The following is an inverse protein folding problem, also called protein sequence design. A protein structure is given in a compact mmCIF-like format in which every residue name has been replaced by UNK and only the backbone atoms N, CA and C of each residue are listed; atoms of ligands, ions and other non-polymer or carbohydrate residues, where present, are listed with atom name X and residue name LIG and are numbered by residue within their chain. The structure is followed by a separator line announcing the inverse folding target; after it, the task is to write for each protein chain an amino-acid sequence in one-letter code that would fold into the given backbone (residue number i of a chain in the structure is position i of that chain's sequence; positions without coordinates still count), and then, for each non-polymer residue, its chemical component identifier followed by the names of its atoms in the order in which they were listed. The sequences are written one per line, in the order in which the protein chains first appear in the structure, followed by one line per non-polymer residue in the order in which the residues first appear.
data_IF_666661592675
#
_entry.id   IF_666661592675
#
_cell.length_a   1.000
_cell.length_b   1.000
_cell.length_c   1.000
_cell.angle_alpha   90.00
_cell.angle_beta   90.00
_cell.angle_gamma   90.00
#
_symmetry.space_group_name_H-M   'P 1'
#
loop_
_entity.id
_entity.type
_entity.pdbx_description
1 polymer ?
#
# COMPACT_ATOMS: atom_id res chain seq x y z
N UNK A 1 -5.88 -7.69 11.38
CA UNK A 1 -4.93 -8.23 10.74
C UNK A 1 -3.38 -8.30 11.68
N UNK A 2 -2.42 -9.13 11.58
CA UNK A 2 -1.40 -9.01 12.55
C UNK A 2 -0.18 -8.63 12.23
N UNK A 3 0.09 -7.75 12.74
CA UNK A 3 1.45 -6.94 12.49
C UNK A 3 2.50 -7.46 13.04
N UNK A 4 3.86 -7.42 12.42
CA UNK A 4 5.12 -7.53 12.78
C UNK A 4 6.45 -6.94 12.47
N UNK A 5 7.06 -6.77 13.58
CA UNK A 5 8.38 -5.89 13.38
C UNK A 5 9.93 -6.63 13.01
N UNK A 6 10.00 -6.54 11.63
CA UNK A 6 11.62 -6.92 11.30
C UNK A 6 12.37 -5.86 11.39
N UNK A 7 13.76 -6.65 12.05
CA UNK A 7 14.35 -5.63 12.46
C UNK A 7 15.99 -5.93 11.66
N UNK A 8 16.01 -4.76 11.24
CA UNK A 8 17.73 -4.29 10.39
C UNK A 8 18.70 -3.73 10.97
N UNK A 9 20.06 -4.19 11.31
CA UNK A 9 20.96 -3.59 11.67
C UNK A 9 22.03 -3.41 10.97
N UNK A 10 22.52 -2.18 10.13
CA UNK A 10 23.26 -2.14 9.22
C UNK A 10 24.76 -2.52 10.14
N UNK A 11 25.14 -1.92 11.49
CA UNK A 11 26.27 -2.37 11.89
C UNK A 11 26.50 -4.08 11.63
N UNK A 12 25.50 -4.81 11.88
CA UNK A 12 25.99 -6.31 11.78
C UNK A 12 25.14 -6.91 10.53
N UNK A 13 24.82 -6.42 9.36
CA UNK A 13 24.38 -6.80 8.37
C UNK A 13 24.35 -5.23 7.13
N UNK A 14 24.96 -5.83 6.25
CA UNK A 14 25.23 -4.38 5.34
C UNK A 14 24.12 -4.60 3.98
N UNK A 15 23.05 -4.27 3.81
CA UNK A 15 22.08 -4.25 3.12
C UNK A 15 22.39 -3.54 1.64
N UNK A 16 23.77 -4.44 0.81
CA UNK A 16 24.00 -4.26 -0.28
C UNK A 16 23.25 -3.54 -1.94
N UNK A 17 22.09 -4.52 -1.39
CA UNK A 17 21.04 -4.06 -2.35
C UNK A 17 20.40 -3.32 -2.36
N UNK A 18 19.84 -2.79 -0.98
CA UNK A 18 19.02 -1.41 -0.78
C UNK A 18 18.53 -0.82 -2.00
N UNK A 19 19.64 -0.86 -3.12
CA UNK A 19 19.17 0.90 -3.64
C UNK A 19 18.19 0.34 -4.70
N UNK A 20 19.03 -1.05 -4.96
CA UNK A 20 18.51 -1.28 -6.58
C UNK A 20 17.03 -2.65 -6.36
N UNK A 21 16.75 -2.65 -4.48
CA UNK A 21 15.50 -3.23 -4.14
C UNK A 21 14.43 -1.95 -3.78
N UNK A 22 14.95 -0.61 -3.71
CA UNK A 22 14.10 0.25 -3.49
C UNK A 22 13.82 0.50 -4.79
N UNK A 23 14.73 1.05 -6.11
CA UNK A 23 14.59 1.50 -7.45
C UNK A 23 13.33 -0.20 -7.79
N UNK A 24 13.44 -1.39 -7.87
CA UNK A 24 12.79 -2.57 -7.84
C UNK A 24 10.99 -2.54 -7.44
N UNK A 25 10.79 -2.11 -5.97
CA UNK A 25 10.05 -1.33 -5.66
C UNK A 25 9.47 -0.40 -6.67
N UNK A 26 10.17 0.84 -6.98
CA UNK A 26 10.07 1.92 -8.00
C UNK A 26 9.28 1.00 -9.17
N UNK A 27 9.76 0.33 -9.90
CA UNK A 27 9.74 -0.07 -11.10
C UNK A 27 8.44 -0.93 -10.93
N UNK A 28 8.08 -1.99 -10.12
CA UNK A 28 7.62 -2.91 -9.91
C UNK A 28 6.29 -3.05 -8.85
N UNK A 29 6.20 -2.38 -7.97
CA UNK A 29 5.42 -1.88 -6.78
C UNK A 29 5.61 -2.80 -6.14
N UNK A 30 6.85 -3.86 -5.78
CA UNK A 30 7.23 -4.80 -4.83
C UNK A 30 8.26 -5.58 -5.61
N UNK A 31 9.17 -5.27 -4.01
CA UNK A 31 10.43 -6.89 -4.31
C UNK A 31 10.18 -8.24 -3.26
N UNK A 32 10.94 -9.06 -3.67
CA UNK A 32 10.65 -10.08 -2.52
C UNK A 32 12.12 -10.56 -2.47
N UNK A 33 12.03 -11.13 -1.20
CA UNK A 33 13.16 -11.34 0.08
C UNK A 33 12.74 -12.27 1.09
N UNK A 34 14.06 -12.95 1.53
CA UNK A 34 14.01 -14.19 2.54
C UNK A 34 14.28 -12.84 3.44
N UNK A 35 13.69 -13.08 4.92
CA UNK A 35 13.90 -12.38 6.25
C UNK A 35 13.88 -13.68 7.34
N UNK A 36 15.08 -12.97 8.11
CA UNK A 36 14.93 -13.72 9.55
C UNK A 36 13.77 -13.23 10.27
N UNK A 37 13.67 -14.37 11.07
CA UNK A 37 12.33 -13.97 12.00
C UNK A 37 12.45 -14.18 13.13
N UNK A 38 13.94 -14.33 13.75
CA UNK A 38 14.18 -15.10 14.72
C UNK A 38 13.65 -16.01 15.63
N UNK A 39 12.72 -16.09 16.43
CA UNK A 39 12.54 -17.62 17.06
C UNK A 39 10.68 -17.82 17.01
N UNK A 40 10.62 -16.48 16.11
CA UNK A 40 9.23 -16.64 15.51
C UNK A 40 8.54 -17.65 14.58
N UNK A 41 7.74 -18.90 15.29
CA UNK A 41 7.33 -20.02 14.44
C UNK A 41 5.60 -19.17 14.23
N UNK A 42 5.01 -18.26 14.49
CA UNK A 42 3.64 -18.18 14.53
C UNK A 42 3.40 -16.86 13.83
N UNK A 43 4.02 -17.29 12.60
CA UNK A 43 4.19 -15.57 11.65
C UNK A 43 2.74 -16.01 9.76
N UNK A 44 1.69 -15.89 9.99
CA UNK A 44 1.02 -16.45 8.84
C UNK A 44 0.92 -15.79 8.02
N UNK A 45 1.02 -16.39 6.40
CA UNK A 45 0.74 -16.06 5.56
C UNK A 45 0.18 -14.51 5.08
N UNK A 46 0.38 -13.45 4.83
CA UNK A 46 -0.41 -12.25 4.76
C UNK A 46 -0.56 -10.87 5.82
N UNK A 47 0.46 -11.83 6.56
CA UNK A 47 0.79 -10.78 8.05
C UNK A 47 1.26 -9.58 7.55
N UNK A 48 1.02 -8.59 7.51
CA UNK A 48 1.91 -7.09 7.62
C UNK A 48 2.67 -6.67 8.41
N UNK A 49 4.18 -6.22 7.71
CA UNK A 49 5.21 -6.49 8.71
C UNK A 49 5.63 -4.84 8.32
N UNK A 50 6.53 -4.34 8.99
CA UNK A 50 7.70 -3.30 8.96
C UNK A 50 9.04 -3.21 9.25
N UNK A 51 9.81 -2.77 8.85
CA UNK A 51 11.24 -2.96 8.53
C UNK A 51 12.02 -1.73 9.84
N UNK A 52 12.24 -2.09 10.80
CA UNK A 52 12.78 -1.32 11.77
C UNK A 52 14.34 -1.43 11.47
N UNK A 53 14.51 -0.43 10.87
CA UNK A 53 16.45 -0.06 11.12
C UNK A 53 16.66 0.58 12.77
N UNK A 54 17.79 -0.27 12.89
CA UNK A 54 18.19 -0.78 14.45
C UNK A 54 20.29 -0.20 14.39
N UNK A 55 21.00 0.18 15.53
CA UNK A 55 22.23 0.08 15.50
C UNK A 55 22.67 1.66 15.17
N UNK A 56 23.14 1.78 14.25
CA UNK A 56 23.73 3.70 14.37
C UNK A 56 22.70 4.83 14.02
N UNK A 57 22.27 5.58 14.23
CA UNK A 57 21.07 7.09 13.83
C UNK A 57 21.47 6.90 11.66
N UNK A 58 20.66 7.30 11.48
CA UNK A 58 19.29 7.51 11.96
C UNK A 58 18.39 5.73 11.87
N UNK A 59 17.31 6.06 13.11
CA UNK A 59 17.06 4.56 13.43
C UNK A 59 15.54 4.76 13.21
N UNK A 60 14.52 4.12 12.66
CA UNK A 60 13.06 4.13 12.44
C UNK A 60 12.48 3.18 11.64
N UNK A 61 11.45 2.97 11.42
CA UNK A 61 11.02 2.41 9.78
C UNK A 61 11.27 2.94 8.85
N UNK A 62 11.62 2.00 8.27
CA UNK A 62 12.04 2.35 6.91
C UNK A 62 11.89 1.44 6.13
N UNK A 63 10.69 0.48 5.72
CA UNK A 63 9.59 -0.08 5.10
C UNK A 63 9.30 -0.67 5.82
N UNK A 64 7.79 -1.52 4.79
CA UNK A 64 7.04 -2.23 4.72
C UNK A 64 6.58 -3.52 3.75
N UNK A 65 5.81 -4.37 4.13
CA UNK A 65 5.80 -5.74 3.16
C UNK A 65 4.92 -6.55 3.95
N UNK A 66 4.46 -7.47 2.90
CA UNK A 66 3.67 -8.42 3.82
C UNK A 66 4.27 -10.22 3.89
N UNK A 67 4.11 -11.16 4.72
CA UNK A 67 4.47 -12.17 4.26
C UNK A 67 3.59 -13.32 3.46
N UNK A 68 4.64 -13.45 2.57
CA UNK A 68 4.53 -14.44 1.71
C UNK A 68 4.55 -16.46 2.17
N UNK A 69 5.41 -16.65 2.88
CA UNK A 69 5.24 -17.99 3.73
C UNK A 69 5.52 -17.99 4.75
N UNK A 70 5.03 -18.74 5.16
CA UNK A 70 5.11 -19.30 7.17
C UNK A 70 6.54 -19.45 7.40
N UNK A 71 7.59 -19.29 8.67
CA UNK A 71 8.78 -18.99 9.06
C UNK A 71 9.07 -20.89 8.44
N UNK A 72 10.25 -21.23 8.16
CA UNK A 72 11.20 -22.48 8.10
C UNK A 72 12.62 -22.11 8.26
N UNK A 73 12.99 -23.45 8.59
CA UNK A 73 14.20 -23.42 8.91
C UNK A 73 14.73 -23.64 7.74
N UNK A 74 16.03 -22.12 7.44
CA UNK A 74 17.10 -21.77 6.11
C UNK A 74 18.46 -21.72 7.12
N UNK A 75 19.32 -21.86 5.90
CA UNK A 75 20.45 -21.35 6.22
C UNK A 75 20.94 -20.26 6.54
N UNK A 76 21.45 -20.24 7.59
CA UNK A 76 21.96 -19.02 8.69
C UNK A 76 22.47 -17.61 7.48
N UNK A 77 21.42 -16.85 7.20
CA UNK A 77 22.42 -15.46 6.93
C UNK A 77 23.28 -14.80 6.93
N UNK A 78 23.94 -14.90 8.03
CA UNK A 78 25.25 -14.58 7.89
C UNK A 78 26.09 -15.76 7.33
N UNK A 79 27.37 -15.84 6.43
CA UNK A 79 27.52 -16.80 5.96
C UNK A 79 28.73 -17.37 6.81
N UNK A 80 29.31 -16.56 7.54
CA UNK A 80 30.28 -17.50 8.18
C UNK A 80 29.33 -18.39 9.28
N UNK A 81 28.38 -18.24 9.89
CA UNK A 81 27.20 -19.18 10.72
C UNK A 81 26.53 -20.30 9.51
N UNK A 82 26.81 -19.57 8.49
CA UNK A 82 25.84 -20.57 7.51
C UNK A 82 27.07 -21.86 6.98
N UNK A 83 27.99 -21.25 7.00
CA UNK A 83 29.24 -22.27 6.49
C UNK A 83 29.32 -23.38 7.70
N UNK A 84 29.28 -22.85 9.03
CA UNK A 84 29.43 -23.71 9.80
C UNK A 84 28.15 -24.77 10.29
N UNK A 85 27.53 -24.86 9.01
CA UNK A 85 25.55 -25.48 8.92
C UNK A 85 24.98 -24.97 10.43
N UNK A 86 24.73 -23.72 10.76
CA UNK A 86 23.72 -23.21 11.81
C UNK A 86 22.56 -22.32 10.48
N UNK A 87 21.27 -22.99 11.04
CA UNK A 87 20.42 -22.30 10.43
C UNK A 87 19.37 -21.37 11.44
N UNK A 88 18.71 -20.69 10.77
CA UNK A 88 17.66 -19.72 11.50
C UNK A 88 16.62 -20.01 10.98
N UNK A 89 15.62 -19.13 11.91
CA UNK A 89 13.87 -19.27 11.30
C UNK A 89 13.77 -18.25 10.33
N UNK A 90 13.53 -18.38 9.03
CA UNK A 90 13.05 -16.98 8.10
C UNK A 90 11.95 -17.26 7.34
N UNK A 91 11.10 -16.66 6.38
CA UNK A 91 9.82 -16.29 5.63
C UNK A 91 10.35 -15.43 4.46
N UNK A 92 9.73 -15.82 3.15
CA UNK A 92 9.57 -14.67 2.09
C UNK A 92 8.38 -13.77 2.56
N UNK A 93 9.18 -12.36 2.18
CA UNK A 93 8.05 -11.17 2.52
C UNK A 93 8.67 -10.59 1.12
N UNK A 94 7.24 -10.59 0.52
CA UNK A 94 7.17 -9.20 0.18
C UNK A 94 6.95 -7.68 0.22
N UNK A 95 7.93 -7.14 0.07
CA UNK A 95 7.81 -5.67 0.26
C UNK A 95 7.26 -4.43 -0.44
N UNK A 96 6.69 -4.09 -0.22
CA UNK A 96 5.75 -3.02 -0.96
C UNK A 96 6.56 -0.99 -0.53
N UNK A 97 6.81 -1.09 0.22
CA UNK A 97 7.91 0.02 0.43
C UNK A 97 9.28 -0.36 1.39
N UNK A 98 10.29 0.75 0.69
CA UNK A 98 11.81 0.55 1.19
C UNK A 98 12.21 2.13 1.01
N UNK A 99 12.81 2.44 2.28
CA UNK A 99 13.64 3.33 2.05
C UNK A 99 15.18 3.54 2.53
N UNK A 100 16.21 4.40 2.40
CA UNK A 100 17.54 4.24 2.63
C UNK A 100 17.15 5.22 4.38
N UNK A 101 16.68 6.13 4.95
CA UNK A 101 16.24 6.77 5.74
C UNK A 101 14.99 6.58 6.42
N UNK A 102 14.55 6.59 7.83
CA UNK A 102 13.41 5.91 8.46
C UNK A 102 12.32 7.41 8.08
N UNK A 103 11.17 6.80 7.67
CA UNK A 103 9.79 7.52 7.32
C UNK A 103 9.34 7.36 8.66
N UNK A 104 9.30 6.86 9.92
CA UNK A 104 9.16 7.45 10.99
C UNK A 104 10.11 7.10 12.15
N UNK A 105 10.56 7.94 12.65
CA UNK A 105 11.93 8.01 13.06
C UNK A 105 11.52 7.39 14.68
N UNK A 106 12.77 6.76 14.82
CA UNK A 106 12.94 5.68 16.79
C UNK A 106 12.04 7.18 17.49
N UNK A 107 12.19 8.37 17.74
CA UNK A 107 12.11 9.02 18.29
C UNK A 107 10.71 9.53 18.57
N UNK A 108 9.96 9.46 17.13
CA UNK A 108 8.42 9.59 17.17
C UNK A 108 8.00 8.65 17.52
N UNK A 109 8.69 7.05 17.33
CA UNK A 109 8.23 6.04 17.93
C UNK A 109 8.13 5.47 19.40
N UNK A 110 9.37 6.53 20.50
CA UNK A 110 9.11 6.60 21.54
C UNK A 110 7.91 7.49 22.42
N UNK A 111 7.64 8.51 21.29
CA UNK A 111 6.36 9.17 22.02
C UNK A 111 4.91 8.25 22.14
N UNK A 112 3.62 8.61 22.86
CA UNK A 112 2.23 8.30 22.71
C UNK A 112 2.38 8.69 21.36
N UNK A 113 1.14 7.96 20.87
CA UNK A 113 0.60 6.63 21.83
C UNK A 113 1.79 5.64 21.50
N UNK A 114 2.78 5.43 20.27
CA UNK A 114 3.48 4.30 20.57
C UNK A 114 4.31 4.09 21.60
N UNK A 115 4.68 4.86 22.59
CA UNK A 115 5.35 4.34 23.81
C UNK A 115 6.00 3.29 24.10
N UNK A 116 4.48 2.27 24.38
CA UNK A 116 4.27 1.04 25.12
C UNK A 116 4.78 -0.25 24.09
N UNK A 117 5.31 0.25 23.11
CA UNK A 117 5.92 -0.71 22.25
C UNK A 117 7.41 -1.15 22.19
N UNK A 118 8.32 -2.09 22.59
CA UNK A 118 9.62 -1.77 22.48
C UNK A 118 10.04 -1.83 21.07
N UNK A 119 10.48 -0.69 20.41
CA UNK A 119 10.76 -0.21 18.84
C UNK A 119 11.90 -0.58 18.91
N UNK A 120 12.99 -1.40 19.93
CA UNK A 120 14.45 -1.62 19.77
C UNK A 120 14.68 -3.71 19.81
N UNK A 121 13.72 -4.11 19.24
CA UNK A 121 14.37 -5.56 19.89
C UNK A 121 15.17 -6.30 19.33
N UNK A 122 15.93 -6.79 20.34
CA UNK A 122 16.90 -7.91 19.50
C UNK A 122 17.03 -8.71 18.75
N UNK A 123 15.40 -9.26 18.58
CA UNK A 123 15.17 -10.17 17.45
C UNK A 123 14.27 -9.64 16.40
N UNK A 124 14.26 -10.27 15.23
CA UNK A 124 13.15 -9.74 14.38
C UNK A 124 12.15 -10.81 14.47
N UNK A 125 10.93 -10.51 13.43
CA UNK A 125 9.43 -11.26 14.17
C UNK A 125 8.66 -10.91 15.25
N UNK A 126 8.81 -9.79 15.81
CA UNK A 126 8.00 -9.11 17.20
C UNK A 126 7.16 -8.46 16.61
N UNK A 127 6.14 -9.36 17.51
CA UNK A 127 4.41 -9.04 16.84
C UNK A 127 4.22 -7.44 17.89
N UNK A 128 3.46 -6.66 17.08
CA UNK A 128 2.84 -5.22 17.69
C UNK A 128 1.90 -5.38 18.14
N UNK A 129 1.42 -5.04 19.39
CA UNK A 129 -0.01 -5.16 19.91
C UNK A 129 -1.16 -4.63 19.15
N UNK A 130 -2.15 -5.01 18.60
CA UNK A 130 -3.55 -4.44 17.98
C UNK A 130 -4.10 -3.10 17.73
N UNK A 131 -3.78 -2.59 19.03
CA UNK A 131 -4.08 -1.29 19.03
C UNK A 131 -3.06 -0.48 18.22
N UNK A 132 -1.92 -0.55 18.65
CA UNK A 132 -0.84 0.24 18.26
C UNK A 132 -0.66 -0.23 16.41
N UNK A 133 -0.85 -1.27 16.13
CA UNK A 133 -1.50 -2.02 14.89
C UNK A 133 -1.67 -0.77 14.17
N UNK A 134 -2.72 -0.88 14.73
CA UNK A 134 -3.58 0.29 13.93
C UNK A 134 -3.31 1.56 13.76
N UNK A 135 -2.55 2.56 14.70
CA UNK A 135 -2.50 3.23 14.81
C UNK A 135 -0.61 3.95 13.88
N UNK A 136 -0.23 2.60 13.73
CA UNK A 136 1.20 2.67 12.77
C UNK A 136 0.61 2.97 11.66
N UNK A 137 -0.30 1.72 11.54
CA UNK A 137 -1.10 1.61 10.00
C UNK A 137 -1.43 3.02 8.87
N UNK A 138 -2.29 3.44 10.17
CA UNK A 138 -2.47 4.66 10.38
C UNK A 138 -1.35 6.03 9.55
N UNK A 139 -0.43 6.12 10.50
CA UNK A 139 0.56 6.99 10.49
C UNK A 139 1.17 6.69 9.26
N UNK A 140 1.81 5.13 8.99
CA UNK A 140 2.28 4.87 7.80
C UNK A 140 1.33 5.44 6.48
N UNK A 141 0.39 5.35 6.78
CA UNK A 141 -0.89 5.85 5.37
C UNK A 141 -0.53 7.07 5.14
N UNK A 142 -0.30 7.98 6.30
CA UNK A 142 0.26 9.37 5.72
C UNK A 142 1.33 9.79 5.10
N UNK A 143 2.63 8.95 4.82
CA UNK A 143 3.99 8.95 4.53
C UNK A 143 4.11 8.25 2.99
N UNK A 144 2.81 7.09 2.83
CA UNK A 144 3.21 6.16 1.97
C UNK A 144 1.80 6.42 1.16
N UNK A 145 1.06 6.29 1.56
CA UNK A 145 -0.14 6.41 0.58
C UNK A 145 -0.23 8.03 0.26
N UNK A 146 0.10 8.25 -0.70
CA UNK A 146 -0.73 8.92 -1.88
C UNK A 146 -2.29 8.26 -2.32
N UNK A 147 -2.92 8.15 -1.22
CA UNK A 147 -4.08 7.45 -0.76
C UNK A 147 -4.60 6.83 -2.48
N UNK A 148 -3.60 5.25 -2.09
CA UNK A 148 -4.08 4.35 -2.55
C UNK A 148 -5.01 3.47 -2.03
N UNK A 149 -6.37 3.51 -2.24
CA UNK A 149 -6.90 1.85 -2.00
C UNK A 149 -6.68 1.27 -2.91
N UNK A 150 -6.82 -0.09 -2.03
CA UNK A 150 -6.60 -1.33 -3.24
C UNK A 150 -8.09 -1.31 -4.23
N UNK A 151 -7.63 -1.42 -5.43
CA UNK A 151 -8.19 -1.32 -6.45
C UNK A 151 -9.25 -3.13 -6.01
N UNK A 152 -10.39 -3.05 -6.32
CA UNK A 152 -11.38 -4.01 -5.62
C UNK A 152 -11.09 -5.53 -6.67
N UNK A 153 -10.53 -6.25 -6.36
CA UNK A 153 -10.30 -7.83 -6.55
C UNK A 153 -11.67 -8.31 -7.17
N UNK A 154 -11.45 -8.75 -8.73
CA UNK A 154 -12.98 -9.23 -8.85
C UNK A 154 -13.71 -10.73 -8.22
N UNK A 155 -14.83 -10.40 -8.03
CA UNK A 155 -15.05 -11.40 -6.61
C UNK A 155 -15.09 -12.82 -7.06
N UNK A 156 -14.75 -13.85 -6.41
CA UNK A 156 -15.23 -15.17 -6.08
C UNK A 156 -16.64 -15.37 -5.01
N UNK A 157 -17.45 -15.43 -5.53
CA UNK A 157 -18.40 -15.30 -4.55
C UNK A 157 -18.61 -16.54 -3.42
N UNK A 158 -18.00 -16.50 -2.16
CA UNK A 158 -18.63 -16.65 -0.61
C UNK A 158 -18.89 -15.92 0.41
N UNK A 159 -20.15 -16.29 1.03
CA UNK A 159 -20.45 -15.29 2.18
C UNK A 159 -20.25 -16.48 3.06
N UNK A 160 -19.05 -15.76 3.66
CA UNK A 160 -19.65 -15.80 5.60
C UNK A 160 -18.49 -14.96 6.36
N UNK A 161 -19.07 -13.96 7.07
CA UNK A 161 -18.96 -13.26 7.77
C UNK A 161 -18.14 -13.91 8.64
N UNK A 162 -17.15 -12.89 9.15
CA UNK A 162 -15.97 -13.29 9.86
C UNK A 162 -15.24 -13.98 9.98
N UNK A 163 -14.86 -14.69 8.71
CA UNK A 163 -13.78 -14.98 7.95
C UNK A 163 -12.71 -14.39 7.98
N UNK A 164 -11.27 -14.05 8.37
CA UNK A 164 -10.08 -13.41 7.55
C UNK A 164 -9.96 -13.96 6.72
N UNK A 165 -10.65 -13.38 5.29
CA UNK A 165 -10.16 -14.04 3.48
C UNK A 165 -8.68 -13.49 3.37
N UNK A 166 -7.88 -14.00 3.14
CA UNK A 166 -6.49 -13.66 3.14
C UNK A 166 -6.70 -13.40 1.22
N UNK A 167 -6.68 -11.83 1.09
CA UNK A 167 -6.80 -11.30 -0.09
C UNK A 167 -5.33 -10.94 -0.57
N UNK A 168 -5.13 -12.26 -1.58
CA UNK A 168 -3.72 -11.45 -2.65
C UNK A 168 -4.24 -10.19 -3.42
N UNK A 169 -3.87 -9.35 -2.47
CA UNK A 169 -4.06 -8.08 -3.65
C UNK A 169 -2.58 -7.87 -4.38
N UNK A 170 -3.36 -8.21 -5.92
CA UNK A 170 -2.13 -7.88 -6.72
C UNK A 170 -2.08 -6.69 -6.67
N UNK A 171 -0.90 -6.26 -5.82
CA UNK A 171 -0.10 -5.11 -6.16
C UNK A 171 -0.01 -4.76 -7.24
N UNK A 172 -0.59 -4.23 -8.71
CA UNK A 172 -0.07 -3.98 -9.79
C UNK A 172 0.49 -2.76 -9.37
N UNK A 173 1.86 -2.63 -9.81
CA UNK A 173 2.79 -1.34 -9.50
C UNK A 173 1.26 0.14 -10.25
N UNK A 174 2.29 0.66 -9.15
CA UNK A 174 1.83 2.70 -9.09
C UNK A 174 3.03 3.35 -8.65
N UNK A 175 3.29 3.51 -9.58
CA UNK A 175 4.45 4.42 -10.01
C UNK A 175 4.46 6.00 -9.22
N UNK A 176 4.83 6.41 -7.95
CA UNK A 176 4.47 7.13 -7.48
C UNK A 176 4.86 8.39 -8.03
N UNK A 177 5.85 8.49 -9.00
CA UNK A 177 6.33 9.90 -10.13
C UNK A 177 5.35 9.79 -10.93
N UNK A 178 4.37 8.88 -11.24
CA UNK A 178 3.65 8.74 -12.35
C UNK A 178 2.10 9.31 -12.15
N UNK A 179 1.94 9.32 -10.69
CA UNK A 179 0.59 9.42 -10.08
C UNK A 179 1.09 11.25 -9.55
N UNK A 180 2.14 11.76 -9.13
CA UNK A 180 2.98 12.97 -8.91
C UNK A 180 2.69 13.54 -10.09
N UNK A 181 3.37 12.94 -11.33
CA UNK A 181 3.08 13.70 -12.68
C UNK A 181 1.69 14.01 -13.16
N UNK A 182 1.16 12.94 -13.02
CA UNK A 182 -0.32 13.13 -13.52
C UNK A 182 -1.22 14.13 -12.56
N UNK A 183 -1.45 14.33 -11.27
CA UNK A 183 -2.03 14.93 -10.27
C UNK A 183 -1.00 16.47 -10.36
N UNK A 184 -0.15 16.51 -10.65
CA UNK A 184 0.69 18.17 -11.38
C UNK A 184 0.17 18.35 -12.18
N UNK A 185 -0.40 18.18 -13.11
CA UNK A 185 -0.64 18.15 -14.48
C UNK A 185 -2.31 17.94 -14.72
N UNK A 186 -2.82 17.75 -13.93
CA UNK A 186 -4.43 17.43 -14.12
C UNK A 186 -5.30 17.97 -12.99
N UNK A 187 -4.07 18.85 -11.75
CA UNK A 187 -5.00 18.72 -10.86
C UNK A 187 -5.61 17.66 -9.70
N UNK A 188 -6.02 18.03 -8.86
CA UNK A 188 -7.05 16.97 -7.96
C UNK A 188 -8.46 17.12 -8.11
N UNK A 189 -9.19 17.72 -9.10
CA UNK A 189 -10.27 17.71 -9.81
C UNK A 189 -10.66 16.09 -10.40
N UNK A 190 -11.82 15.93 -9.72
CA UNK A 190 -11.96 14.75 -10.35
C UNK A 190 -12.66 14.33 -12.17
N UNK A 191 -11.94 13.91 -12.91
CA UNK A 191 -12.00 13.99 -14.46
C UNK A 191 -13.79 13.15 -14.99
N UNK A 192 -14.34 12.37 -13.95
CA UNK A 192 -15.79 12.14 -14.13
C UNK A 192 -16.81 13.32 -13.79
N UNK A 193 -16.73 13.38 -12.16
CA UNK A 193 -17.98 14.48 -11.32
C UNK A 193 -17.21 15.67 -11.14
N UNK A 194 -16.39 16.27 -11.60
CA UNK A 194 -15.95 17.17 -11.24
C UNK A 194 -15.73 17.95 -10.24
N UNK A 195 -15.75 16.92 -9.25
CA UNK A 195 -15.79 17.26 -7.70
C UNK A 195 -14.22 17.57 -6.85
N UNK A 196 -13.66 18.81 -6.38
CA UNK A 196 -12.71 18.91 -5.63
C UNK A 196 -13.23 18.36 -3.99
N UNK A 197 -12.33 17.93 -3.63
CA UNK A 197 -12.57 16.87 -1.97
C UNK A 197 -12.32 17.56 -1.08
N UNK A 198 -11.18 18.58 -0.97
CA UNK A 198 -11.09 19.35 -0.19
C UNK A 198 -12.17 20.63 -0.05
N UNK A 199 -12.77 21.30 -1.42
CA UNK A 199 -13.75 22.21 -1.36
C UNK A 199 -15.07 21.56 -0.70
N UNK A 200 -15.34 20.03 -0.31
CA UNK A 200 -16.29 19.77 0.32
C UNK A 200 -15.79 18.80 1.67
N UNK A 201 -14.63 18.54 1.80
CA UNK A 201 -14.42 17.56 3.64
C UNK A 201 -13.33 18.76 3.99
N UNK A 202 -12.78 20.05 3.61
CA UNK A 202 -12.01 20.93 4.18
C UNK A 202 -10.28 20.92 3.65
N UNK A 203 -9.62 21.59 4.18
CA UNK A 203 -8.48 21.76 4.07
C UNK A 203 -7.44 20.61 4.33
N UNK A 204 -7.73 20.06 4.99
CA UNK A 204 -7.16 18.53 5.59
C UNK A 204 -7.39 17.63 4.63
N UNK A 205 -8.07 17.62 3.58
CA UNK A 205 -7.65 16.65 2.11
C UNK A 205 -8.20 17.50 0.62
N UNK A 206 -6.83 18.39 1.28
CA UNK A 206 -5.70 18.95 -0.02
C UNK A 206 -5.33 18.21 -0.95
N UNK A 207 -5.87 17.54 -2.29
CA UNK A 207 -4.71 17.02 -3.16
C UNK A 207 -5.46 15.20 -3.18
N UNK A 208 -6.24 15.23 -2.04
CA UNK A 208 -6.99 13.96 -1.76
C UNK A 208 -7.71 12.96 -3.25
N UNK A 209 -7.69 12.33 -4.30
CA UNK A 209 -7.95 11.89 -5.03
C UNK A 209 -7.18 10.55 -5.39
N UNK A 210 -7.66 9.74 -6.39
CA UNK A 210 -7.18 8.97 -6.98
C UNK A 210 -6.78 9.18 -8.16
N UNK A 211 -6.30 8.32 -8.85
CA UNK A 211 -5.84 7.81 -10.55
C UNK A 211 -5.56 6.73 -10.67
N UNK A 212 -7.08 6.52 -12.09
CA UNK A 212 -7.11 5.80 -12.79
C UNK A 212 -6.38 5.78 -13.45
N UNK A 213 -6.06 4.30 -14.77
CA UNK A 213 -5.49 4.03 -15.57
C UNK A 213 -6.50 3.75 -16.51
N UNK A 214 -6.59 4.63 -17.50
CA UNK A 214 -7.37 4.12 -18.92
C UNK A 214 -6.91 3.06 -19.97
N UNK A 215 -6.02 2.38 -19.80
CA UNK A 215 -5.87 1.12 -20.23
C UNK A 215 -6.06 0.13 -19.05
N UNK A 216 -6.71 -0.80 -19.02
CA UNK A 216 -7.03 -1.66 -17.52
C UNK A 216 -5.09 -2.75 -17.77
N UNK A 217 -4.77 -2.78 -16.74
CA UNK A 217 -3.10 -2.93 -16.46
C UNK A 217 -3.34 -4.76 -17.31
N UNK A 218 -4.14 -4.90 -16.43
CA UNK A 218 -4.42 -6.52 -16.59
C UNK A 218 -4.51 -6.76 -18.31
N UNK A 219 -4.61 -6.07 -19.40
CA UNK A 219 -4.28 -6.51 -20.72
C UNK A 219 -2.78 -5.95 -21.23
N UNK A 220 -1.57 -5.58 -20.19
CA UNK A 220 -0.58 -5.43 -20.86
C UNK A 220 0.17 -6.69 -20.24
N UNK A 221 0.89 -7.69 -20.36
CA UNK A 221 1.92 -8.60 -19.88
C UNK A 221 3.10 -8.47 -20.11
N UNK A 222 3.59 -7.39 -20.01
CA UNK A 222 5.34 -6.89 -20.16
C UNK A 222 5.25 -5.48 -19.41
N UNK A 223 6.09 -5.15 -19.16
CA UNK A 223 6.53 -3.97 -18.33
C UNK A 223 6.55 -2.63 -19.62
N UNK A 224 5.37 -2.21 -19.69
CA UNK A 224 5.49 -0.47 -20.57
C UNK A 224 5.26 1.02 -19.74
N UNK A 225 6.27 1.26 -20.37
CA UNK A 225 6.29 2.76 -19.69
C UNK A 225 5.07 3.59 -20.23
N UNK A 226 4.78 4.04 -18.87
CA UNK A 226 3.11 4.61 -18.84
C UNK A 226 3.67 6.36 -19.40
N UNK A 227 2.65 6.54 -19.78
CA UNK A 227 2.43 8.10 -20.11
C UNK A 227 1.55 8.93 -18.66
N UNK A 228 2.04 9.43 -17.90
CA UNK A 228 1.42 9.93 -16.63
C UNK A 228 0.33 10.91 -17.10
N UNK A 229 0.26 12.03 -18.45
CA UNK A 229 -0.36 12.85 -18.52
C UNK A 229 -1.46 12.23 -19.62
N UNK A 230 -1.27 10.78 -20.79
CA UNK A 230 -2.12 10.57 -21.46
C UNK A 230 -2.78 9.03 -20.84
N UNK A 231 -2.10 8.59 -20.03
CA UNK A 231 -2.66 6.90 -19.61
C UNK A 231 -3.19 7.01 -18.10
N UNK A 232 -2.96 7.91 -17.52
CA UNK A 232 -3.89 8.03 -16.19
C UNK A 232 -4.76 9.75 -16.01
N UNK A 233 -5.66 9.27 -15.47
CA UNK A 233 -7.00 10.82 -14.99
C UNK A 233 -7.35 10.56 -13.63
N UNK A 234 -7.05 11.95 -12.92
CA UNK A 234 -7.60 11.70 -11.89
C UNK A 234 -8.71 11.28 -11.36
N UNK A 235 -9.59 10.63 -10.46
CA UNK A 235 -11.10 10.42 -9.92
C UNK A 235 -11.10 10.26 -8.73
N UNK A 236 -12.35 10.56 -8.44
CA UNK A 236 -12.43 10.77 -6.70
C UNK A 236 -13.09 8.84 -6.35
N UNK A 237 -12.91 8.68 -5.00
CA UNK A 237 -12.90 7.51 -4.97
C UNK A 237 -14.53 6.51 -5.21
N UNK A 238 -15.30 7.63 -5.24
CA UNK A 238 -17.11 6.92 -5.41
C UNK A 238 -16.89 6.52 -6.57
N UNK A 239 -16.54 7.77 -7.90
CA UNK A 239 -15.97 7.62 -9.50
C UNK A 239 -15.20 6.51 -9.99
N UNK A 240 -14.12 6.53 -9.17
CA UNK A 240 -13.65 5.07 -9.35
C UNK A 240 -14.04 3.53 -8.99
N UNK A 241 -14.15 3.44 -7.72
CA UNK A 241 -15.14 2.12 -7.76
C UNK A 241 -16.03 2.01 -8.27
N UNK A 242 -17.22 2.60 -8.86
CA UNK A 242 -18.54 3.04 -10.32
C UNK A 242 -17.40 2.56 -11.27
N UNK A 243 -16.46 3.14 -12.06
CA UNK A 243 -15.98 2.48 -12.98
C UNK A 243 -15.37 1.12 -13.30
N UNK A 244 -15.22 0.68 -11.59
CA UNK A 244 -14.73 -1.32 -11.83
C UNK A 244 -15.72 -1.90 -11.85
N UNK A 245 -17.06 -1.70 -11.98
CA UNK A 245 -18.39 -2.46 -11.40
C UNK A 245 -18.55 -3.56 -13.06
N UNK A 246 -18.11 -2.75 -13.85
CA UNK A 246 -18.29 -3.73 -15.03
C UNK A 246 -16.95 -4.68 -15.65
N UNK A 247 -16.54 -5.67 -16.27
CA UNK A 247 -15.53 -5.84 -17.30
C UNK A 247 -15.94 -5.64 -18.68
N UNK A 248 -15.14 -5.42 -19.45
CA UNK A 248 -14.46 -4.10 -19.49
C UNK A 248 -14.95 -3.16 -18.21
N UNK A 249 -13.92 -2.17 -17.73
CA UNK A 249 -14.33 -0.55 -17.40
C UNK A 249 -15.06 0.19 -17.71
N UNK A 250 -15.91 1.26 -17.29
CA UNK A 250 -16.36 2.02 -17.49
C UNK A 250 -15.14 3.34 -18.36
N UNK A 251 -15.32 4.17 -19.48
CA UNK A 251 -14.75 4.41 -19.73
C UNK A 251 -14.90 6.38 -18.77
N UNK A 252 -14.14 7.11 -18.77
CA UNK A 252 -14.26 8.10 -18.34
C UNK A 252 -15.50 8.51 -19.00
N UNK A 253 -16.00 8.73 -20.32
CA UNK A 253 -16.76 9.31 -20.67
C UNK A 253 -17.98 9.15 -20.93
N UNK A 254 -18.34 7.58 -20.51
CA UNK A 254 -19.69 7.14 -20.56
C UNK A 254 -19.70 7.20 -18.51
N UNK A 255 -19.15 7.11 -17.99
CA UNK A 255 -19.48 7.99 -17.02
C UNK A 255 -19.76 9.10 -16.77
N UNK A 256 -19.28 10.12 -17.43
CA UNK A 256 -19.76 11.52 -17.64
C UNK A 256 -21.67 11.38 -17.85
N UNK A 257 -21.27 10.33 -18.58
CA UNK A 257 -22.90 10.47 -19.58
C UNK A 257 -24.17 9.75 -18.61
N UNK A 258 -23.68 8.78 -17.92
CA UNK A 258 -24.33 8.01 -16.68
C UNK A 258 -24.58 9.22 -15.44
N UNK A 259 -23.36 10.24 -15.23
CA UNK A 259 -24.01 11.59 -14.33
C UNK A 259 -24.95 12.29 -14.74
N UNK A 260 -24.73 12.95 -15.80
CA UNK A 260 -25.71 13.72 -16.96
C UNK A 260 -26.85 13.38 -17.05
N UNK A 261 -27.43 11.52 -17.45
CA UNK A 261 -28.70 10.84 -17.55
C UNK A 261 -29.41 10.75 -16.00
N UNK A 262 -28.72 10.54 -15.66
CA UNK A 262 -29.34 10.58 -13.94
C UNK A 262 -29.81 12.02 -13.19
N UNK A 263 -28.55 13.26 -13.03
CA UNK A 263 -29.70 14.33 -12.87
C UNK A 263 -30.78 15.01 -13.90
N UNK A 264 -30.48 14.42 -15.48
CA UNK A 264 -32.02 14.79 -16.11
C UNK A 264 -33.12 14.21 -15.30
N UNK A 265 -32.81 12.76 -15.15
CA UNK A 265 -33.90 11.97 -14.53
C UNK A 265 -34.30 12.48 -13.42
N UNK A 266 -33.39 13.17 -12.29
CA UNK A 266 -33.80 14.15 -10.94
C UNK A 266 -34.30 15.22 -10.80
N UNK A 267 -33.84 15.86 -12.69
CA UNK A 267 -34.94 17.27 -12.55
C UNK A 267 -35.79 16.80 -12.84
N UNK A 268 -36.56 16.23 -14.33
CA UNK A 268 -37.73 15.61 -14.59
C UNK A 268 -38.45 15.19 -13.31
N UNK A 269 -38.17 14.71 -12.47
CA UNK A 269 -39.25 14.14 -11.12
C UNK A 269 -39.49 15.10 -9.98
N UNK A 270 -38.56 15.96 -10.23
CA UNK A 270 -38.92 17.05 -9.68
C UNK A 270 -39.78 18.09 -10.02
N UNK A 271 -39.61 18.63 -11.28
CA UNK A 271 -41.16 19.12 -12.39
C UNK A 271 -42.33 18.61 -11.58
N UNK A 272 -42.39 17.25 -12.13
CA UNK A 272 -43.35 16.38 -12.28
C UNK A 272 -44.08 16.74 -10.48
N UNK A 273 -43.63 17.16 -9.16
CA UNK A 273 -44.46 17.53 -8.44
C UNK A 273 -44.75 19.14 -7.77
N UNK A 274 -44.29 19.51 -8.63
CA UNK A 274 -45.07 21.00 -8.78
C UNK A 274 -46.61 20.80 -8.77
N UNK A 275 -47.62 21.21 -7.97
CA UNK A 275 -49.20 21.46 -8.16
C UNK A 275 -49.29 22.36 -9.05
N UNK A 276 -50.32 21.74 -10.18
CA UNK A 276 -50.48 23.19 -11.06
C UNK A 276 -51.82 23.80 -10.23
#
# INVERSE_FOLDING_TARGET
MRIFLLAWNPNRWIWETLSKDIEEIDQTGFMTRAWSVGKRRDLPIGSRVFVMRLGSEPKGIVGSGYALTEPSLSLHWDQERASQGEKNLSAQFQFDYLSKVPIISLLELQQPPFSQVNWTPQSSGMEIPAEVATLLENKWGEFTSGHDFPEEVLRTITYTEGATKQVLVNAYERNRKAREACIGFHGSRCQVCNVLLDEFYGEDFEGFIHVHHLRPLSEVSESHEIDPIKDLVPVCPNCHAIIHRRSPPYSIQEMRELIKNANRLTMASEISKIPI
#
